data_IF_264265002750
#
_entry.id   IF_264265002750
#
_cell.length_a   1.000
_cell.length_b   1.000
_cell.length_c   1.000
_cell.angle_alpha   90.00
_cell.angle_beta   90.00
_cell.angle_gamma   90.00
#
_symmetry.space_group_name_H-M   'P 1'
#
loop_
_entity.id
_entity.type
_entity.pdbx_description
1 polymer ?
#
# COMPACT_ATOMS: atom_id res chain seq x y z
N UNK A 1 7.32 8.60 19.13
CA UNK A 1 8.38 7.11 18.50
C UNK A 1 9.40 7.38 18.29
N UNK A 2 9.84 8.28 17.17
CA UNK A 2 11.37 9.00 17.05
C UNK A 2 11.85 9.60 17.60
N UNK A 3 11.39 10.14 18.60
CA UNK A 3 12.42 10.69 19.70
C UNK A 3 12.71 9.78 20.82
N UNK A 4 12.33 8.34 20.38
CA UNK A 4 12.61 7.26 21.61
C UNK A 4 13.63 6.29 20.52
N UNK A 5 14.00 6.99 19.41
CA UNK A 5 14.38 6.10 18.44
C UNK A 5 14.07 4.81 17.99
N UNK A 6 12.83 4.74 17.80
CA UNK A 6 11.72 3.70 16.71
C UNK A 6 11.60 4.16 15.80
N UNK A 7 11.74 2.41 14.84
CA UNK A 7 11.30 3.23 13.45
C UNK A 7 10.25 3.71 13.51
N UNK A 8 9.54 4.63 12.42
CA UNK A 8 8.59 5.13 12.06
C UNK A 8 8.08 5.04 11.02
N UNK A 9 6.86 4.21 10.67
CA UNK A 9 5.86 4.06 9.19
C UNK A 9 4.81 4.53 9.15
N UNK A 10 4.54 6.10 8.99
CA UNK A 10 3.36 6.15 9.36
C UNK A 10 2.50 5.89 7.98
N UNK A 11 0.74 5.93 8.25
CA UNK A 11 -0.02 6.26 7.04
C UNK A 11 -0.01 7.51 6.74
N UNK A 12 0.33 7.85 5.30
CA UNK A 12 -0.34 9.32 5.23
C UNK A 12 -1.51 9.46 3.77
N UNK A 13 -2.43 10.05 4.27
CA UNK A 13 -3.34 10.02 2.87
C UNK A 13 -3.72 11.38 2.43
N UNK A 14 -2.59 12.50 2.43
CA UNK A 14 -2.76 13.63 1.93
C UNK A 14 -1.07 13.79 1.90
N UNK A 15 -0.97 15.49 0.95
CA UNK A 15 0.53 15.83 1.09
C UNK A 15 0.32 16.89 2.30
N UNK A 16 -0.43 17.07 3.06
CA UNK A 16 -0.37 18.34 4.09
C UNK A 16 0.21 16.99 5.38
N UNK A 17 -0.62 15.81 5.38
CA UNK A 17 0.08 14.47 6.28
C UNK A 17 1.36 14.32 6.17
N UNK A 18 1.69 14.00 4.78
CA UNK A 18 3.09 13.62 4.42
C UNK A 18 4.20 14.46 4.98
N UNK A 19 4.06 16.29 4.96
CA UNK A 19 4.58 16.77 4.92
C UNK A 19 4.90 16.88 6.36
N UNK A 20 3.55 17.14 7.40
CA UNK A 20 3.53 17.26 9.19
C UNK A 20 4.07 15.41 9.31
N UNK A 21 4.11 14.34 8.83
CA UNK A 21 4.59 13.16 9.91
C UNK A 21 6.35 13.07 8.89
N UNK A 22 6.75 13.82 8.14
CA UNK A 22 7.92 13.42 7.40
C UNK A 22 9.06 15.32 8.57
N UNK A 23 8.08 16.27 8.79
CA UNK A 23 8.51 16.83 10.33
C UNK A 23 8.64 16.28 11.47
N UNK A 24 7.72 15.43 11.64
CA UNK A 24 7.91 14.69 12.88
C UNK A 24 8.84 13.64 12.98
N UNK A 25 9.77 13.88 11.96
CA UNK A 25 10.67 12.46 11.81
C UNK A 25 10.29 11.23 11.20
N UNK A 26 9.65 11.24 10.87
CA UNK A 26 8.95 9.63 9.83
C UNK A 26 9.93 8.78 8.92
N UNK A 27 10.53 7.99 9.27
CA UNK A 27 11.64 7.12 8.74
C UNK A 27 11.09 6.79 7.04
N UNK A 28 10.09 6.41 7.18
CA UNK A 28 9.08 5.85 5.91
C UNK A 28 7.87 6.41 5.84
N UNK A 29 7.19 7.29 4.95
CA UNK A 29 5.91 7.36 4.92
C UNK A 29 5.18 6.42 3.65
N UNK A 30 4.27 6.25 4.19
CA UNK A 30 3.05 5.06 3.70
C UNK A 30 1.81 5.78 2.92
N UNK A 31 2.07 5.49 1.47
CA UNK A 31 1.00 6.76 0.93
C UNK A 31 -0.25 5.59 0.90
N UNK A 32 -1.36 6.14 1.31
CA UNK A 32 -2.39 4.95 1.71
C UNK A 32 -3.62 5.68 0.94
N UNK A 33 -3.82 4.73 -0.19
CA UNK A 33 -4.72 4.51 -1.09
C UNK A 33 -6.30 4.78 -1.27
N UNK A 34 -6.44 4.64 0.46
CA UNK A 34 -7.79 4.02 1.05
C UNK A 34 -7.90 2.22 0.99
N UNK A 35 -9.14 1.45 1.48
CA UNK A 35 -8.98 0.57 1.95
C UNK A 35 -8.93 -0.61 0.52
N UNK A 36 -8.40 -1.86 0.88
CA UNK A 36 -7.44 -2.82 -0.22
C UNK A 36 -8.83 -3.25 -1.18
N UNK A 37 -9.37 -3.13 -1.76
CA UNK A 37 -9.78 -4.17 -3.09
C UNK A 37 -9.91 -5.71 -2.73
N UNK A 38 -10.59 -6.35 -3.42
CA UNK A 38 -10.87 -7.59 -3.82
C UNK A 38 -10.77 -8.57 -2.64
N UNK A 39 -10.98 -9.99 -2.95
CA UNK A 39 -11.19 -11.33 -2.26
C UNK A 39 -12.78 -11.34 -1.59
N UNK A 40 -12.51 -12.29 -0.70
CA UNK A 40 -14.09 -12.38 -0.52
C UNK A 40 -15.15 -11.19 0.22
N UNK A 41 -14.17 -10.78 1.53
CA UNK A 41 -14.26 -8.87 1.76
C UNK A 41 -14.00 -7.86 1.59
N UNK A 42 -13.35 -7.99 0.31
CA UNK A 42 -13.21 -6.70 0.01
C UNK A 42 -14.28 -5.06 -0.07
N UNK A 43 -13.33 -4.49 0.48
CA UNK A 43 -14.25 -3.16 0.66
C UNK A 43 -14.26 -2.85 -1.11
N UNK A 44 -15.28 -1.74 -1.09
CA UNK A 44 -15.54 -1.00 -2.43
C UNK A 44 -14.76 0.31 -2.18
N UNK A 45 -13.78 0.54 -3.53
CA UNK A 45 -12.57 1.86 -3.18
C UNK A 45 -13.03 2.38 -4.92
N UNK A 46 -13.27 3.74 -3.79
CA UNK A 46 -13.64 4.85 -5.23
C UNK A 46 -12.45 5.03 -6.08
N UNK A 47 -11.15 4.73 -5.95
CA UNK A 47 -10.24 4.89 -6.64
C UNK A 47 -9.94 3.90 -7.95
N UNK A 48 -9.72 4.46 -8.97
CA UNK A 48 -9.29 3.73 -9.94
C UNK A 48 -7.63 3.64 -9.83
N UNK A 49 -7.25 2.16 -10.33
CA UNK A 49 -5.78 2.01 -10.21
C UNK A 49 -4.95 2.79 -11.49
N UNK A 50 -5.36 3.95 -12.13
CA UNK A 50 -4.70 4.33 -12.96
C UNK A 50 -4.48 6.04 -12.31
N UNK A 51 -5.22 6.32 -11.73
CA UNK A 51 -5.25 7.75 -10.58
C UNK A 51 -4.26 7.89 -9.79
N UNK A 52 -3.63 6.43 -8.97
CA UNK A 52 -2.49 6.11 -8.00
C UNK A 52 -1.52 6.54 -7.86
N UNK A 53 -1.05 6.56 -9.30
CA UNK A 53 0.32 6.83 -9.79
C UNK A 53 0.29 8.94 -9.42
N UNK A 54 -0.21 9.43 -9.66
CA UNK A 54 -0.29 10.91 -9.68
C UNK A 54 -0.35 11.30 -8.11
N UNK A 55 -1.99 10.51 -7.05
CA UNK A 55 -1.56 11.24 -6.03
C UNK A 55 -0.45 10.77 -4.73
N UNK A 56 0.28 9.26 -5.19
CA UNK A 56 1.45 8.86 -4.62
C UNK A 56 2.76 9.57 -4.61
N UNK A 57 2.87 10.75 -6.08
CA UNK A 57 3.50 10.99 -6.37
C UNK A 57 3.48 12.63 -5.61
N UNK A 58 2.14 12.98 -5.88
CA UNK A 58 2.42 14.37 -4.65
C UNK A 58 2.87 14.10 -3.69
N UNK A 59 2.22 12.91 -2.71
CA UNK A 59 2.62 12.37 -1.13
C UNK A 59 4.15 12.51 -1.31
N UNK A 60 4.84 11.71 -2.03
CA UNK A 60 6.16 11.41 -2.58
C UNK A 60 6.86 12.71 -2.55
N UNK A 61 6.14 13.79 -3.21
CA UNK A 61 7.11 14.98 -3.34
C UNK A 61 7.11 16.26 -2.29
N UNK A 62 6.04 16.16 -1.58
CA UNK A 62 5.38 16.66 -0.56
C UNK A 62 7.03 16.28 0.34
N UNK A 63 7.16 14.88 0.70
CA UNK A 63 7.58 14.53 1.66
C UNK A 63 9.04 14.53 1.57
N UNK A 64 9.61 15.00 0.44
CA UNK A 64 10.72 14.95 0.20
C UNK A 64 11.57 16.43 -0.50
N UNK A 65 10.26 16.90 -0.23
CA UNK A 65 10.77 18.67 0.08
C UNK A 65 11.13 19.08 1.42
N UNK A 66 10.44 18.31 2.39
CA UNK A 66 10.98 18.10 3.92
C UNK A 66 12.40 17.70 4.08
N UNK A 67 12.56 16.26 3.41
CA UNK A 67 13.06 15.40 3.76
C UNK A 67 14.16 14.63 2.65
N UNK A 68 14.96 14.84 2.02
CA UNK A 68 15.65 13.99 0.90
C UNK A 68 15.73 12.44 0.77
N UNK A 69 15.93 12.04 1.90
CA UNK A 69 16.23 10.62 2.24
C UNK A 69 15.57 10.15 3.08
N UNK A 70 14.05 10.67 3.01
CA UNK A 70 12.97 10.04 3.33
C UNK A 70 12.61 8.86 2.24
N UNK A 71 12.13 7.74 2.84
CA UNK A 71 11.71 6.43 2.17
C UNK A 71 9.87 6.63 2.05
N UNK A 72 9.80 7.01 0.91
CA UNK A 72 8.28 6.56 0.61
C UNK A 72 7.82 5.30 -0.13
N UNK A 73 6.66 4.45 0.38
CA UNK A 73 5.73 3.44 0.03
C UNK A 73 4.66 3.79 -0.18
N UNK A 74 3.77 2.80 -1.49
CA UNK A 74 2.20 2.72 -1.93
C UNK A 74 1.89 1.73 -0.79
N UNK A 75 0.38 1.70 -0.46
CA UNK A 75 -0.23 0.76 0.30
C UNK A 75 -1.80 1.02 -0.55
N UNK A 76 -2.66 0.00 -0.05
CA UNK A 76 -3.98 -0.14 -0.40
C UNK A 76 -4.45 0.18 -1.61
N UNK A 77 -5.80 0.51 -1.61
CA UNK A 77 -6.81 1.09 -2.56
C UNK A 77 -6.94 0.22 -3.74
N UNK A 78 -6.79 0.32 -5.08
CA UNK A 78 -7.01 -0.63 -6.06
C UNK A 78 -5.34 -1.44 -6.07
N UNK A 79 -4.40 -0.65 -4.96
CA UNK A 79 -3.11 -1.70 -5.10
C UNK A 79 -2.79 -2.63 -4.34
N UNK A 80 -3.69 -4.01 -5.05
CA UNK A 80 -3.78 -5.63 -4.00
C UNK A 80 -3.24 -6.74 -5.02
N UNK A 81 -2.32 -6.46 -5.56
CA UNK A 81 -1.39 -7.42 -6.20
C UNK A 81 -0.07 -6.94 -6.95
N UNK A 82 1.27 -8.09 -7.01
CA UNK A 82 2.11 -7.72 -7.02
C UNK A 82 2.12 -6.55 -8.77
N UNK A 83 1.42 -6.49 -9.72
CA UNK A 83 0.96 -6.08 -10.57
C UNK A 83 1.10 -5.05 -10.63
N UNK A 84 -0.02 -4.58 -9.64
CA UNK A 84 -0.52 -2.97 -9.44
C UNK A 84 0.57 -2.68 -9.13
N UNK A 85 1.34 -3.10 -7.56
CA UNK A 85 2.38 -2.39 -6.91
C UNK A 85 3.40 -2.07 -8.30
N UNK A 86 3.74 -3.07 -9.18
CA UNK A 86 4.78 -2.78 -10.52
C UNK A 86 4.79 -1.75 -11.26
N UNK A 87 3.09 -1.61 -11.35
CA UNK A 87 2.56 -0.42 -12.67
C UNK A 87 3.19 0.60 -11.50
N UNK A 88 2.56 1.07 -10.45
CA UNK A 88 2.68 1.96 -9.39
C UNK A 88 4.48 2.56 -9.44
N UNK A 89 4.92 1.12 -9.32
CA UNK A 89 6.57 1.41 -9.19
C UNK A 89 7.42 2.22 -10.46
N UNK A 90 6.67 1.51 -11.80
CA UNK A 90 6.99 2.02 -12.88
C UNK A 90 6.56 3.29 -13.34
N UNK A 91 5.01 4.10 -12.49
CA UNK A 91 5.09 4.60 -13.25
C UNK A 91 5.21 6.33 -12.10
N UNK A 92 5.57 6.14 -10.97
CA UNK A 92 5.44 6.67 -9.88
C UNK A 92 6.96 7.02 -9.79
N UNK A 93 7.87 7.86 -9.82
CA UNK A 93 9.06 8.56 -9.39
C UNK A 93 9.04 8.59 -7.99
N UNK A 94 10.20 8.85 -7.33
CA UNK A 94 10.43 9.34 -6.08
C UNK A 94 9.66 8.06 -4.50
N UNK A 95 9.26 6.89 -5.11
CA UNK A 95 8.76 6.03 -4.10
C UNK A 95 9.75 4.65 -4.14
N UNK A 96 10.32 3.83 -3.20
CA UNK A 96 10.83 3.23 -3.44
C UNK A 96 9.86 1.35 -3.03
N UNK A 97 9.21 0.95 -2.78
CA UNK A 97 8.25 -0.05 -2.82
C UNK A 97 6.91 -0.32 -2.24
N UNK A 98 6.18 -0.86 -2.03
CA UNK A 98 5.09 -1.27 -1.57
C UNK A 98 4.83 -1.87 0.42
N UNK A 99 3.65 -0.97 0.71
CA UNK A 99 3.41 -1.79 1.50
C UNK A 99 2.50 -2.65 2.18
N UNK A 100 2.49 -3.86 2.10
CA UNK A 100 1.83 -5.08 2.06
C UNK A 100 1.04 -5.33 3.45
N UNK A 101 -0.53 -5.63 3.33
CA UNK A 101 -1.37 -6.25 4.48
C UNK A 101 -2.06 -7.38 3.99
N UNK A 102 -3.45 -6.84 3.24
CA UNK A 102 -4.18 -8.07 3.01
C UNK A 102 -3.90 -8.69 2.02
N UNK A 103 -3.30 -7.87 0.71
CA UNK A 103 -2.67 -8.62 -0.39
C UNK A 103 -1.38 -9.60 0.09
N UNK A 104 -0.93 -9.70 1.47
CA UNK A 104 0.03 -10.30 1.74
C UNK A 104 -0.64 -11.62 2.70
N UNK A 105 -1.34 -11.62 3.59
CA UNK A 105 -2.06 -12.56 3.87
C UNK A 105 -3.46 -12.93 3.24
N UNK A 106 -4.19 -11.86 3.80
CA UNK A 106 -5.70 -12.34 3.60
C UNK A 106 -5.91 -13.09 1.98
N UNK A 107 -5.58 -12.05 1.35
CA UNK A 107 -5.90 -12.49 -0.95
C UNK A 107 -5.16 -14.00 -1.12
N UNK A 108 -4.38 -14.49 -0.77
CA UNK A 108 -3.53 -15.61 -1.16
C UNK A 108 -4.21 -16.65 -0.54
N UNK A 109 -4.61 -16.26 0.88
CA UNK A 109 -5.06 -17.41 1.74
C UNK A 109 -6.77 -17.85 1.35
N UNK A 110 -7.49 -16.34 1.19
CA UNK A 110 -8.62 -17.28 1.35
C UNK A 110 -8.91 -17.46 -0.61
N UNK A 111 -7.01 -17.68 -1.36
CA UNK A 111 -7.82 -18.21 -2.67
C UNK A 111 -7.26 -19.60 -2.59
N UNK A 112 -6.15 -19.90 -1.64
CA UNK A 112 -5.71 -21.10 -1.36
C UNK A 112 -6.55 -22.23 -0.33
N UNK A 113 -7.38 -21.90 0.54
CA UNK A 113 -8.05 -22.88 1.79
C UNK A 113 -8.85 -22.33 0.53
N UNK A 114 -10.06 -21.60 0.26
CA UNK A 114 -11.28 -22.52 -1.17
C UNK A 114 -10.59 -23.29 -1.66
N UNK A 115 -9.87 -22.91 -2.41
CA UNK A 115 -9.44 -24.37 -3.62
C UNK A 115 -9.11 -25.82 -2.75
N UNK A 116 -8.11 -25.59 -1.81
CA UNK A 116 -7.85 -26.83 -1.26
C UNK A 116 -9.33 -27.74 -0.65
N UNK A 117 -10.51 -26.84 -0.04
CA UNK A 117 -11.37 -27.06 0.52
C UNK A 117 -12.34 -27.57 -1.18
N UNK A 118 -12.32 -27.31 -2.07
CA UNK A 118 -13.09 -27.47 -3.27
C UNK A 118 -12.43 -28.84 -3.94
N UNK A 119 -11.35 -29.30 -3.65
CA UNK A 119 -10.06 -29.82 -3.99
C UNK A 119 -10.78 -31.84 -3.13
N UNK A 120 -10.96 -31.34 -1.89
CA UNK A 120 -11.19 -32.47 -1.14
C UNK A 120 -12.76 -32.85 -1.30
N UNK A 121 -13.64 -32.11 -1.90
CA UNK A 121 -14.75 -32.19 -2.37
C UNK A 121 -15.36 -32.77 -3.47
N UNK A 122 -14.37 -32.91 -4.21
CA UNK A 122 -14.23 -33.26 -5.71
C UNK A 122 -13.78 -34.47 -5.40
N UNK A 123 -13.33 -35.29 -4.67
CA UNK A 123 -13.09 -36.63 -4.81
C UNK A 123 -14.49 -37.92 -4.80
N UNK A 124 -14.28 -38.71 -6.09
CA UNK A 124 -15.38 -39.59 -6.06
C UNK A 124 -14.81 -41.19 -6.47
N UNK A 125 -15.44 -41.82 -6.12
CA UNK A 125 -14.97 -43.31 -5.95
C UNK A 125 -16.14 -44.46 -6.64
#
# INVERSE_FOLDING_TARGET
ANAKDMLTTPYVFNTDEAVAMTKAGADIIVAHMGLTTGGNIGAETALKLSDCPKIVAGIADAAKKVRKDVIVLCHGGPISSPEDAAYILRSTKGIHGFYGASSMERLPTEIALTQQTRDFKSISF
#
